data_IF_937092066558
#
_entry.id   IF_937092066558
#
_cell.length_a   1.000
_cell.length_b   1.000
_cell.length_c   1.000
_cell.angle_alpha   90.00
_cell.angle_beta   90.00
_cell.angle_gamma   90.00
#
_symmetry.space_group_name_H-M   'P 1'
#
loop_
_entity.id
_entity.type
_entity.pdbx_description
1 polymer ?
#
# COMPACT_ATOMS: atom_id res chain seq x y z
N UNK A 1 12.14 18.77 18.57
CA UNK A 1 11.27 17.91 18.81
C UNK A 1 11.47 17.06 20.06
N UNK A 2 11.01 17.00 20.87
CA UNK A 2 11.17 16.03 22.20
C UNK A 2 11.30 14.60 21.84
N UNK A 3 12.19 14.06 22.72
CA UNK A 3 12.51 12.55 22.76
C UNK A 3 11.18 11.57 22.37
N UNK A 4 9.99 12.08 22.95
CA UNK A 4 8.98 11.17 23.20
C UNK A 4 8.17 11.47 21.86
N UNK A 5 8.10 12.13 21.39
CA UNK A 5 7.22 12.68 20.27
C UNK A 5 8.50 12.03 18.91
N UNK A 6 9.55 11.86 18.80
CA UNK A 6 10.50 11.06 17.67
C UNK A 6 9.93 9.35 18.11
N UNK A 7 9.89 8.84 19.21
CA UNK A 7 9.63 7.38 19.69
C UNK A 7 8.24 7.02 19.36
N UNK A 8 7.20 8.24 19.52
CA UNK A 8 5.93 7.87 18.74
C UNK A 8 6.31 7.94 17.26
N UNK A 9 6.45 9.02 16.86
CA UNK A 9 6.57 8.84 15.02
C UNK A 9 6.95 7.84 14.78
N UNK A 10 8.47 6.94 15.35
CA UNK A 10 9.31 5.87 15.08
C UNK A 10 8.45 5.00 14.72
N UNK A 11 7.43 4.50 16.17
CA UNK A 11 6.91 3.90 15.99
C UNK A 11 5.83 3.63 14.92
N UNK A 12 4.80 5.02 14.71
CA UNK A 12 3.87 5.10 13.81
C UNK A 12 4.38 4.85 12.34
N UNK A 13 5.45 4.89 12.20
CA UNK A 13 6.62 4.69 10.64
C UNK A 13 6.88 3.48 10.73
N UNK A 14 6.34 2.66 11.42
CA UNK A 14 6.99 1.18 11.56
C UNK A 14 5.71 0.32 10.98
N UNK A 15 4.66 0.69 11.80
CA UNK A 15 3.40 0.20 12.03
C UNK A 15 2.96 0.50 10.49
N UNK A 16 2.99 1.89 9.79
CA UNK A 16 2.26 1.87 8.44
C UNK A 16 2.97 1.13 7.73
N UNK A 17 4.75 1.24 7.55
CA UNK A 17 5.13 0.52 6.68
C UNK A 17 5.33 -1.10 6.57
N UNK A 18 4.75 -1.73 7.73
CA UNK A 18 4.47 -3.01 7.98
C UNK A 18 2.91 -3.01 7.06
N UNK A 19 1.96 -1.92 7.72
CA UNK A 19 0.44 -2.56 6.84
C UNK A 19 0.41 -2.02 4.96
N UNK A 20 0.97 -1.11 4.72
CA UNK A 20 1.61 -0.89 3.56
C UNK A 20 2.44 -2.07 2.53
N UNK A 21 3.58 -2.88 3.56
CA UNK A 21 3.84 -3.68 2.70
C UNK A 21 2.78 -5.34 2.73
N UNK A 22 1.83 -5.38 3.82
CA UNK A 22 0.86 -6.54 4.00
C UNK A 22 -0.44 -6.23 3.01
N UNK A 23 -0.38 -5.31 2.02
CA UNK A 23 -0.93 -4.61 1.22
C UNK A 23 -0.63 -5.01 -0.09
N UNK A 24 0.91 -4.65 -0.34
CA UNK A 24 1.67 -4.85 -1.46
C UNK A 24 1.80 -6.32 -1.90
N UNK A 25 1.97 -7.33 -0.73
CA UNK A 25 2.47 -8.43 -0.75
C UNK A 25 0.58 -8.81 -1.25
N UNK A 26 -0.59 -9.48 -0.56
CA UNK A 26 -1.83 -9.34 -0.55
C UNK A 26 -1.78 -9.33 -2.41
N UNK A 27 -1.76 -7.57 -2.89
CA UNK A 27 -1.99 -7.68 -4.44
C UNK A 27 -0.78 -8.29 -5.30
N UNK A 28 0.11 -8.57 -4.90
CA UNK A 28 1.01 -9.57 -5.59
C UNK A 28 0.62 -11.07 -5.81
N UNK A 29 -0.37 -11.42 -4.42
CA UNK A 29 -0.62 -12.76 -4.57
C UNK A 29 -1.43 -12.86 -5.25
N UNK A 30 -2.91 -11.59 -5.02
CA UNK A 30 -3.78 -11.60 -6.16
C UNK A 30 -3.53 -11.67 -7.54
N UNK A 31 -2.47 -10.51 -7.95
CA UNK A 31 -1.92 -10.33 -9.57
C UNK A 31 -1.35 -11.78 -10.11
N UNK A 32 -0.27 -12.46 -9.19
CA UNK A 32 0.07 -14.08 -9.67
C UNK A 32 -0.90 -15.02 -9.63
N UNK A 33 -2.00 -14.70 -8.86
CA UNK A 33 -3.20 -15.93 -8.99
C UNK A 33 -4.12 -15.55 -10.28
N UNK A 34 -4.43 -14.17 -10.64
CA UNK A 34 -4.75 -14.18 -12.00
C UNK A 34 -3.72 -14.46 -13.27
N UNK A 35 -2.56 -14.52 -13.05
CA UNK A 35 -1.61 -14.76 -14.11
C UNK A 35 -1.49 -16.23 -13.99
N UNK A 36 -1.89 -16.94 -13.53
CA UNK A 36 -1.56 -18.43 -13.35
C UNK A 36 -0.15 -18.55 -13.21
N UNK A 37 0.26 -17.65 -12.41
CA UNK A 37 1.98 -17.72 -11.65
C UNK A 37 1.83 -18.74 -10.22
N UNK A 38 2.78 -19.33 -10.43
CA UNK A 38 2.62 -19.92 -8.83
C UNK A 38 2.89 -19.31 -7.67
N UNK A 39 1.39 -19.36 -7.56
CA UNK A 39 1.69 -18.32 -5.98
C UNK A 39 1.82 -18.49 -4.54
N UNK A 40 2.86 -19.79 -4.92
CA UNK A 40 3.84 -20.30 -3.90
C UNK A 40 4.82 -19.69 -3.92
N UNK A 41 5.67 -19.20 -5.69
CA UNK A 41 6.80 -18.82 -5.53
C UNK A 41 6.31 -17.44 -5.24
N UNK A 42 5.47 -16.64 -5.20
CA UNK A 42 4.80 -15.29 -5.35
C UNK A 42 5.09 -14.97 -3.52
N UNK A 43 4.44 -15.92 -2.68
CA UNK A 43 4.22 -16.01 -1.39
C UNK A 43 5.72 -15.77 -0.59
N UNK A 44 7.40 -16.38 -1.27
CA UNK A 44 8.06 -16.46 -1.31
C UNK A 44 9.06 -15.72 -1.91
N UNK A 45 8.34 -14.72 -2.23
CA UNK A 45 8.97 -13.33 -3.04
C UNK A 45 8.70 -12.57 -2.25
N UNK A 46 7.36 -12.02 -1.43
CA UNK A 46 6.31 -11.25 -1.30
C UNK A 46 6.53 -11.97 0.60
N UNK A 47 6.97 -12.81 1.13
CA UNK A 47 7.41 -12.75 2.37
C UNK A 47 8.37 -12.00 2.71
N UNK A 48 7.92 -10.86 3.67
CA UNK A 48 8.80 -10.26 4.53
C UNK A 48 10.16 -10.88 4.66
N UNK A 49 11.13 -10.73 3.82
CA UNK A 49 12.38 -11.23 4.07
C UNK A 49 12.25 -10.98 5.99
N UNK A 50 12.37 -11.67 7.21
CA UNK A 50 12.08 -11.01 8.74
C UNK A 50 12.81 -10.53 8.99
N UNK A 51 12.80 -9.42 9.63
CA UNK A 51 13.53 -8.26 10.00
C UNK A 51 14.44 -8.41 10.59
N UNK A 52 15.70 -9.41 9.90
CA UNK A 52 16.98 -9.28 10.03
C UNK A 52 17.28 -7.63 9.01
N UNK A 53 17.57 -6.27 10.04
CA UNK A 53 18.67 -5.51 9.50
C UNK A 53 19.22 -5.90 8.18
N UNK A 54 19.36 -6.28 7.05
CA UNK A 54 20.46 -6.15 6.15
C UNK A 54 21.56 -5.15 6.90
N UNK A 55 22.26 -5.33 7.51
CA UNK A 55 23.60 -4.58 7.93
C UNK A 55 23.60 -4.29 6.39
N UNK A 56 24.05 -2.90 6.79
CA UNK A 56 25.13 -2.03 5.61
C UNK A 56 25.94 -2.68 5.45
N UNK A 57 25.97 -3.19 3.98
CA UNK A 57 27.34 -3.93 3.65
C UNK A 57 28.58 -2.93 1.90
N UNK A 58 29.25 -3.08 2.25
CA UNK A 58 30.29 -2.30 1.35
C UNK A 58 29.85 -3.50 0.04
N UNK A 59 30.31 -2.32 -0.97
CA UNK A 59 30.36 -2.98 -2.15
C UNK A 59 31.05 -4.15 -3.06
N UNK A 60 31.37 -4.89 -2.28
CA UNK A 60 32.14 -6.06 -2.11
C UNK A 60 31.28 -6.99 -1.31
N UNK A 61 30.44 -6.77 -0.42
CA UNK A 61 29.26 -7.24 0.22
C UNK A 61 29.77 -7.51 1.95
N UNK A 62 30.99 -6.97 2.00
CA UNK A 62 31.59 -6.86 3.38
C UNK A 62 30.25 -6.22 4.36
N UNK A 63 29.75 -6.85 5.56
CA UNK A 63 29.27 -5.94 6.60
C UNK A 63 29.99 -5.24 7.46
N UNK A 64 29.76 -3.81 7.27
CA UNK A 64 29.89 -2.47 8.21
C UNK A 64 29.76 -3.50 9.54
N UNK A 65 30.96 -3.02 10.75
CA UNK A 65 30.61 -3.48 11.67
C UNK A 65 30.78 -2.35 13.04
N UNK A 66 31.55 -0.99 12.01
CA UNK A 66 31.62 0.29 12.68
C UNK A 66 30.38 0.99 12.70
N UNK A 67 30.32 1.44 13.71
CA UNK A 67 28.63 2.84 14.14
C UNK A 67 29.23 3.94 13.55
N UNK A 68 29.89 4.63 13.87
CA UNK A 68 30.27 6.00 13.33
C UNK A 68 30.41 5.66 11.69
N UNK A 69 30.65 4.81 10.69
CA UNK A 69 31.10 5.08 9.70
C UNK A 69 30.07 4.28 8.85
N UNK A 70 28.83 4.02 9.56
CA UNK A 70 27.72 3.32 9.21
C UNK A 70 26.52 4.88 9.58
N UNK A 71 27.00 5.80 10.53
CA UNK A 71 25.91 6.83 10.64
C UNK A 71 26.30 7.77 9.65
N UNK A 72 27.96 8.27 9.32
CA UNK A 72 28.47 8.76 8.05
C UNK A 72 27.50 8.52 6.68
N UNK A 73 28.09 7.24 6.45
CA UNK A 73 27.40 6.88 5.10
C UNK A 73 25.36 6.84 5.00
N UNK A 74 24.45 6.83 5.89
CA UNK A 74 23.48 6.89 5.97
C UNK A 74 23.61 8.72 6.18
N UNK A 75 24.19 9.56 6.89
CA UNK A 75 24.54 10.95 6.68
C UNK A 75 24.19 11.57 5.28
N UNK A 76 25.59 10.52 4.65
CA UNK A 76 25.45 11.17 3.26
C UNK A 76 24.78 10.83 2.38
N UNK A 77 24.27 9.81 2.53
CA UNK A 77 23.26 9.40 1.54
C UNK A 77 21.80 10.06 1.52
N UNK A 78 21.36 10.76 2.60
CA UNK A 78 20.31 11.17 2.83
C UNK A 78 20.79 13.14 2.84
N UNK A 79 21.46 13.57 2.92
CA UNK A 79 22.03 14.38 2.25
C UNK A 79 21.98 14.93 0.97
N UNK A 80 22.60 13.93 -0.01
CA UNK A 80 22.59 14.02 -1.36
C UNK A 80 21.04 13.89 -1.61
N UNK A 81 20.29 12.73 -0.79
CA UNK A 81 18.36 12.40 -1.38
C UNK A 81 17.72 13.64 -1.50
N UNK A 82 18.34 14.40 -0.42
CA UNK A 82 17.63 15.52 -0.13
C UNK A 82 17.96 16.95 -0.94
N UNK A 83 19.25 17.04 -1.11
CA UNK A 83 19.65 18.31 -2.06
C UNK A 83 19.43 17.49 -3.61
N UNK A 84 19.03 16.38 -3.94
CA UNK A 84 18.41 15.95 -5.09
C UNK A 84 16.89 16.89 -5.79
N UNK A 85 17.21 18.40 -6.53
CA UNK A 85 16.24 18.50 -6.42
C UNK A 85 15.66 18.22 -8.05
N UNK A 86 14.65 17.00 -7.87
CA UNK A 86 13.80 16.49 -9.19
C UNK A 86 13.01 17.62 -9.17
N UNK A 87 12.71 18.18 -10.37
CA UNK A 87 11.64 19.31 -10.37
C UNK A 87 10.67 18.17 -10.76
N UNK A 88 9.61 18.09 -9.66
CA UNK A 88 8.54 17.27 -9.94
C UNK A 88 7.43 19.02 -10.18
N UNK A 89 6.92 18.32 -12.02
CA UNK A 89 5.82 19.08 -12.21
C UNK A 89 4.79 19.18 -10.92
N UNK A 90 4.54 20.16 -10.61
CA UNK A 90 3.08 20.65 -9.80
C UNK A 90 2.04 19.73 -10.29
N UNK A 91 1.38 18.76 -9.48
CA UNK A 91 0.07 18.26 -9.57
C UNK A 91 -0.96 19.74 -9.69
N UNK A 92 -1.86 20.16 -10.88
CA UNK A 92 -2.34 20.95 -11.20
C UNK A 92 -4.02 20.01 -10.69
N UNK A 93 -4.28 20.20 -9.58
CA UNK A 93 -5.94 19.84 -9.67
C UNK A 93 -6.73 19.79 -10.96
N UNK A 94 -7.47 18.84 -10.81
CA UNK A 94 -8.00 18.63 -12.18
C UNK A 94 -8.96 19.67 -12.36
N UNK A 95 -9.02 20.71 -13.16
CA UNK A 95 -9.99 21.97 -13.36
C UNK A 95 -11.33 21.38 -13.51
N UNK A 96 -12.18 22.38 -12.80
CA UNK A 96 -13.91 21.40 -12.31
C UNK A 96 -14.63 21.27 -13.31
N UNK A 97 -13.87 21.43 -14.62
CA UNK A 97 -14.35 20.88 -16.05
C UNK A 97 -14.26 19.45 -16.54
N UNK A 98 -13.31 18.84 -16.00
CA UNK A 98 -13.17 17.69 -15.72
C UNK A 98 -13.93 16.76 -15.41
N UNK A 99 -15.01 17.07 -13.89
CA UNK A 99 -15.58 16.21 -13.11
C UNK A 99 -17.19 16.05 -14.29
N UNK A 100 -17.47 17.70 -15.29
CA UNK A 100 -18.37 17.50 -16.11
C UNK A 100 -18.19 16.44 -17.19
N UNK A 101 -16.89 15.68 -17.32
CA UNK A 101 -16.93 14.43 -17.85
C UNK A 101 -17.33 13.13 -17.59
N UNK A 102 -17.16 12.84 -16.42
CA UNK A 102 -18.05 11.96 -15.36
C UNK A 102 -19.52 11.75 -16.07
N UNK A 103 -19.83 10.92 -16.72
CA UNK A 103 -21.50 10.85 -17.43
C UNK A 103 -22.05 10.85 -16.29
N UNK A 104 -23.08 11.35 -15.43
CA UNK A 104 -23.57 11.03 -14.28
C UNK A 104 -24.47 10.07 -14.43
N UNK A 105 -25.02 10.01 -15.35
CA UNK A 105 -25.82 8.48 -16.46
C UNK A 105 -25.20 7.35 -16.20
N UNK A 106 -24.01 7.01 -15.51
CA UNK A 106 -23.61 5.86 -15.47
C UNK A 106 -23.56 5.40 -14.13
N UNK A 107 -23.92 6.66 -12.98
CA UNK A 107 -24.03 6.34 -11.91
C UNK A 107 -25.35 7.03 -11.11
N UNK A 108 -26.42 6.82 -11.96
CA UNK A 108 -27.39 6.48 -11.48
C UNK A 108 -28.24 5.71 -10.76
N UNK A 109 -27.81 5.76 -9.37
CA UNK A 109 -28.64 4.31 -8.60
C UNK A 109 -29.83 4.78 -8.37
N UNK A 110 -30.59 3.47 -8.89
CA UNK A 110 -31.97 4.06 -8.88
C UNK A 110 -32.61 3.06 -7.26
N UNK A 111 -33.63 4.11 -7.25
CA UNK A 111 -34.15 4.11 -5.70
C UNK A 111 -34.98 2.30 -5.26
N UNK A 112 -35.33 1.91 -6.57
CA UNK A 112 -35.88 0.53 -6.80
C UNK A 112 -34.37 -0.21 -6.35
N UNK A 113 -33.07 -0.55 -6.80
CA UNK A 113 -31.75 -1.47 -6.43
C UNK A 113 -31.37 -0.82 -4.95
N UNK A 114 -31.60 0.49 -4.30
CA UNK A 114 -31.23 0.50 -3.33
C UNK A 114 -32.46 0.34 -2.38
N UNK A 115 -33.90 -0.28 -2.75
CA UNK A 115 -34.70 -0.70 -2.08
C UNK A 115 -34.33 -2.29 -1.93
N UNK A 116 -34.36 -2.74 -3.26
CA UNK A 116 -34.10 -4.44 -3.11
C UNK A 116 -33.08 -4.61 -2.20
N UNK A 117 -31.49 -4.26 -2.04
CA UNK A 117 -30.54 -3.97 -1.54
C UNK A 117 -30.96 -4.48 0.06
N UNK A 118 -31.51 -3.07 0.26
CA UNK A 118 -31.90 -3.29 1.77
C UNK A 118 -33.40 -4.03 2.27
N UNK A 119 -33.81 -4.33 1.75
CA UNK A 119 -35.26 -5.64 1.81
C UNK A 119 -34.97 -6.68 2.80
N UNK A 120 -33.57 -7.50 2.35
CA UNK A 120 -33.37 -8.47 3.40
C UNK A 120 -32.26 -8.22 4.37
N UNK A 121 -31.73 -7.26 4.66
CA UNK A 121 -31.66 -6.55 5.83
C UNK A 121 -32.76 -6.26 6.94
N UNK A 122 -33.60 -6.16 6.62
CA UNK A 122 -34.73 -5.88 7.62
C UNK A 122 -34.90 -6.99 8.80
N UNK A 123 -34.64 -8.17 7.96
CA UNK A 123 -34.67 -9.23 8.63
C UNK A 123 -33.31 -9.62 10.01
N UNK A 124 -32.84 -8.55 9.99
CA UNK A 124 -31.59 -8.19 11.23
C UNK A 124 -30.67 -9.58 11.34
N UNK A 125 -30.35 -10.40 10.22
CA UNK A 125 -29.82 -11.45 10.11
C UNK A 125 -28.98 -11.18 9.15
N UNK A 126 -27.25 -11.10 9.70
CA UNK A 126 -26.66 -11.15 8.58
C UNK A 126 -26.76 -11.48 7.20
N UNK A 127 -26.11 -10.87 6.54
CA UNK A 127 -26.13 -11.41 4.98
C UNK A 127 -25.25 -12.52 4.78
N UNK A 128 -25.61 -13.69 4.51
CA UNK A 128 -25.01 -15.03 4.17
C UNK A 128 -23.88 -14.52 2.45
N UNK A 129 -23.69 -15.52 2.19
CA UNK A 129 -23.20 -15.54 0.74
C UNK A 129 -24.23 -15.64 -0.09
N UNK A 130 -24.76 -14.78 -0.91
CA UNK A 130 -25.87 -14.11 -2.25
C UNK A 130 -24.93 -15.20 -2.70
N UNK A 131 -25.82 -16.31 -3.83
CA UNK A 131 -25.68 -16.69 -4.76
C UNK A 131 -26.22 -15.53 -6.13
N UNK A 132 -24.97 -14.72 -6.18
CA UNK A 132 -25.30 -14.28 -7.66
C UNK A 132 -24.47 -14.85 -8.66
N UNK A 133 -25.09 -15.94 -9.47
CA UNK A 133 -23.88 -16.70 -10.28
C UNK A 133 -24.40 -17.93 -11.25
N UNK A 134 -26.01 -17.87 -11.15
CA UNK A 134 -27.22 -19.09 -12.03
C UNK A 134 -28.05 -18.31 -12.25
N UNK A 135 -28.36 -17.55 -13.34
CA UNK A 135 -28.98 -17.90 -14.32
C UNK A 135 -29.20 -17.28 -15.47
N UNK A 136 -28.82 -18.02 -16.85
CA UNK A 136 -29.91 -17.41 -18.00
C UNK A 136 -29.39 -16.21 -18.72
#
# INVERSE_FOLDING_TARGET
>A
MTPVARTVLNKAIRVRAKNEYREYAARRAREAAEKATSIKRTFISTRLKTTTLECLTEADGTVWRNRKDIEEEIRTFFQDLFSFKVHVKAYSEPSESENDKFDKKEWRVFESEVMQAIRPMESGKAPGPTKYGQNV
#
